data_IF_018880108533
#
_entry.id   IF_018880108533
#
_cell.length_a   1.000
_cell.length_b   1.000
_cell.length_c   1.000
_cell.angle_alpha   90.00
_cell.angle_beta   90.00
_cell.angle_gamma   90.00
#
_symmetry.space_group_name_H-M   'P 1'
#
loop_
_entity.id
_entity.type
_entity.pdbx_description
1 polymer ?
#
# COMPACT_ATOMS: atom_id res chain seq x y z
N UNK A 1 17.02 29.34 -9.63
CA UNK A 1 16.80 30.54 -9.66
C UNK A 1 15.29 30.64 -10.50
N UNK A 2 14.13 30.36 -9.65
CA UNK A 2 12.75 30.35 -10.98
C UNK A 2 12.84 31.82 -11.52
N UNK A 3 12.10 31.44 -12.23
CA UNK A 3 11.42 33.03 -12.88
C UNK A 3 10.68 33.78 -11.62
N UNK A 4 10.94 34.88 -11.88
CA UNK A 4 9.93 35.86 -11.18
C UNK A 4 7.85 35.84 -11.52
N UNK A 5 7.94 34.85 -12.46
CA UNK A 5 6.44 34.34 -12.89
C UNK A 5 6.19 33.25 -12.84
N UNK A 6 6.97 32.11 -12.53
CA UNK A 6 6.40 30.84 -11.96
C UNK A 6 5.78 30.63 -10.82
N UNK A 7 4.65 31.36 -10.62
CA UNK A 7 3.22 31.16 -9.85
C UNK A 7 2.31 30.54 -10.66
N UNK A 8 1.53 30.08 -9.91
CA UNK A 8 0.53 29.15 -11.02
C UNK A 8 -0.46 30.41 -11.31
N UNK A 9 -1.10 30.55 -12.64
CA UNK A 9 -1.32 31.55 -13.50
C UNK A 9 -0.77 32.59 -13.55
N UNK A 10 0.78 32.24 -13.73
CA UNK A 10 1.22 33.49 -14.01
C UNK A 10 1.40 34.72 -13.12
N UNK A 11 1.00 34.67 -11.57
CA UNK A 11 1.21 35.47 -11.02
C UNK A 11 3.09 35.49 -10.56
N UNK A 12 2.86 37.40 -10.05
CA UNK A 12 4.25 37.51 -9.88
C UNK A 12 4.77 36.63 -8.35
N UNK A 13 5.75 35.82 -8.15
CA UNK A 13 6.10 35.85 -6.72
C UNK A 13 7.11 36.07 -6.43
N UNK A 14 7.52 36.20 -4.84
CA UNK A 14 8.47 36.57 -4.16
C UNK A 14 9.18 35.20 -3.78
N UNK A 15 10.07 35.14 -2.62
CA UNK A 15 10.85 34.28 -1.94
C UNK A 15 9.41 34.18 -0.45
N UNK A 16 8.85 33.07 -0.79
CA UNK A 16 8.39 31.82 0.96
C UNK A 16 7.16 32.03 0.19
N UNK A 17 6.87 32.47 -0.90
CA UNK A 17 5.63 32.17 -1.69
C UNK A 17 5.47 31.03 -2.20
N UNK A 18 3.86 30.48 -2.27
CA UNK A 18 4.00 29.05 -2.38
C UNK A 18 4.00 28.82 -4.31
N UNK A 19 4.30 28.15 -4.89
CA UNK A 19 4.28 28.39 -6.37
C UNK A 19 3.84 26.81 -6.66
N UNK A 20 3.92 25.91 -6.36
CA UNK A 20 4.41 24.71 -6.89
C UNK A 20 2.51 23.67 -6.86
N UNK A 21 2.99 23.32 -5.15
CA UNK A 21 1.97 22.28 -4.08
C UNK A 21 1.12 23.27 -3.24
N UNK A 22 -0.36 23.61 -3.15
CA UNK A 22 -0.98 24.09 -2.16
C UNK A 22 -2.13 23.60 -1.55
N UNK A 23 -1.98 22.35 -1.36
CA UNK A 23 -3.63 21.46 -0.92
C UNK A 23 -3.28 20.80 0.52
N UNK A 24 -4.23 20.86 0.50
CA UNK A 24 -5.12 20.04 2.16
C UNK A 24 -5.52 18.34 1.55
N UNK A 25 -4.96 17.44 2.26
CA UNK A 25 -5.69 15.97 2.31
C UNK A 25 -5.75 15.08 3.29
N UNK A 26 -6.82 14.45 3.65
CA UNK A 26 -6.97 14.17 4.85
C UNK A 26 -7.34 12.49 3.95
N UNK A 27 -6.96 11.80 5.03
CA UNK A 27 -6.87 10.37 5.29
C UNK A 27 -8.05 9.60 6.40
N UNK A 28 -9.10 9.21 6.28
CA UNK A 28 -10.15 8.43 7.21
C UNK A 28 -9.34 7.32 7.18
N UNK A 29 -9.30 6.29 8.15
CA UNK A 29 -8.77 5.11 8.19
C UNK A 29 -9.90 4.31 9.25
N UNK A 30 -10.08 3.37 9.18
CA UNK A 30 -11.02 2.31 9.67
C UNK A 30 -10.17 1.04 10.07
N UNK A 31 -9.90 0.44 10.78
CA UNK A 31 -9.52 -1.41 10.91
C UNK A 31 -9.75 -1.43 12.55
N UNK A 32 -9.93 -3.39 12.03
CA UNK A 32 -9.90 -4.19 13.39
C UNK A 32 -9.40 -5.50 12.53
N UNK A 33 -8.43 -6.29 14.09
CA UNK A 33 -8.64 -7.72 13.49
C UNK A 33 -8.76 -8.32 14.69
N UNK A 34 -8.83 -9.90 14.27
CA UNK A 34 -8.72 -10.83 15.37
C UNK A 34 -8.02 -12.37 15.13
N UNK A 35 -7.03 -12.08 16.21
CA UNK A 35 -6.21 -13.70 15.82
C UNK A 35 -6.17 -14.36 17.15
N UNK A 36 -6.26 -15.74 16.52
CA UNK A 36 -6.67 -16.69 17.90
C UNK A 36 -5.27 -17.78 17.19
N UNK A 37 -5.00 -18.30 18.85
CA UNK A 37 -3.73 -19.69 19.01
C UNK A 37 -4.15 -20.77 19.36
N UNK A 38 -3.70 -21.62 18.68
CA UNK A 38 -4.18 -23.13 19.50
C UNK A 38 -3.65 -24.13 19.48
N UNK A 39 -2.32 -24.43 20.74
CA UNK A 39 -2.08 -25.99 20.45
C UNK A 39 -2.38 -26.94 21.29
N UNK A 40 -1.85 -28.22 20.62
CA UNK A 40 -2.74 -29.41 21.45
C UNK A 40 -1.51 -30.70 20.79
N UNK A 41 -0.72 -30.73 22.07
CA UNK A 41 0.34 -31.37 22.03
C UNK A 41 1.75 -31.08 21.16
N UNK A 42 1.80 -31.80 20.11
CA UNK A 42 3.07 -31.86 18.92
C UNK A 42 2.53 -30.56 18.03
N UNK A 43 1.23 -29.86 17.95
CA UNK A 43 1.06 -29.07 16.97
C UNK A 43 0.60 -27.72 17.50
N UNK A 44 1.01 -26.85 16.89
CA UNK A 44 0.49 -25.09 17.26
C UNK A 44 -0.08 -24.73 16.01
N UNK A 45 -0.83 -24.16 16.08
CA UNK A 45 -1.83 -23.14 15.25
C UNK A 45 -2.26 -21.92 15.39
N UNK A 46 -1.57 -20.92 14.60
CA UNK A 46 -2.37 -19.37 14.53
C UNK A 46 -3.35 -19.54 13.33
N UNK A 47 -4.32 -18.28 13.16
CA UNK A 47 -5.00 -17.71 12.46
C UNK A 47 -5.11 -16.40 12.90
N UNK A 48 -5.55 -15.34 11.53
CA UNK A 48 -5.89 -14.04 11.99
C UNK A 48 -6.77 -13.88 10.90
N UNK A 49 -7.69 -12.66 11.20
CA UNK A 49 -8.19 -12.05 10.05
C UNK A 49 -8.47 -10.73 10.96
N UNK A 50 -8.81 -9.76 9.56
CA UNK A 50 -8.29 -8.43 9.42
C UNK A 50 -9.57 -8.12 8.58
N UNK A 51 -10.10 -6.82 8.61
CA UNK A 51 -10.69 -5.83 7.69
C UNK A 51 -10.76 -4.60 7.89
N UNK A 52 -10.30 -3.56 6.93
CA UNK A 52 -9.90 -2.04 7.22
C UNK A 52 -10.64 -1.77 5.98
N UNK A 53 -11.48 -0.25 6.04
CA UNK A 53 -11.97 0.74 5.49
C UNK A 53 -10.67 2.18 5.13
N UNK A 54 -10.60 2.87 4.38
CA UNK A 54 -9.70 3.97 3.92
C UNK A 54 -10.66 4.74 3.15
N UNK A 55 -10.93 5.83 3.24
CA UNK A 55 -11.07 6.58 2.19
C UNK A 55 -10.20 8.45 2.31
N UNK A 56 -10.35 9.23 1.13
CA UNK A 56 -9.26 10.16 1.27
C UNK A 56 -10.00 11.17 0.85
N UNK A 57 -9.56 12.33 0.94
CA UNK A 57 -10.16 13.46 0.71
C UNK A 57 -9.28 14.96 0.46
N UNK A 58 -9.16 15.70 -1.02
CA UNK A 58 -8.23 16.51 -1.38
C UNK A 58 -8.91 17.90 -1.31
N UNK A 59 -8.21 18.71 -1.26
CA UNK A 59 -8.72 20.23 -1.55
C UNK A 59 -7.34 20.96 -2.54
N UNK A 60 -7.54 21.72 -3.05
CA UNK A 60 -6.96 22.95 -3.95
C UNK A 60 -6.99 23.83 -3.51
N UNK A 61 -5.50 24.32 -2.62
CA UNK A 61 -5.88 25.65 -1.78
C UNK A 61 -5.47 26.94 -2.74
N UNK A 62 -4.92 26.58 -4.23
CA UNK A 62 -4.58 28.11 -5.11
C UNK A 62 -6.41 28.22 -5.44
N UNK A 63 -7.16 27.31 -6.00
CA UNK A 63 -8.62 27.78 -6.36
C UNK A 63 -9.39 28.50 -5.46
N UNK A 64 -10.22 29.01 -5.86
CA UNK A 64 -10.81 30.33 -5.57
C UNK A 64 -11.96 29.70 -4.84
N UNK A 65 -12.64 28.15 -5.15
CA UNK A 65 -13.97 28.12 -4.39
C UNK A 65 -13.26 26.75 -3.83
N UNK A 66 -12.28 25.95 -3.69
CA UNK A 66 -11.13 25.16 -2.52
C UNK A 66 -12.59 24.39 -2.44
N UNK A 67 -12.99 23.69 -3.20
CA UNK A 67 -13.81 22.84 -3.41
C UNK A 67 -13.29 21.05 -2.73
N UNK A 68 -13.89 20.54 -1.44
CA UNK A 68 -13.20 19.12 -1.14
C UNK A 68 -13.84 17.88 -2.20
N UNK A 69 -13.00 17.40 -2.77
CA UNK A 69 -12.80 16.02 -3.26
C UNK A 69 -13.14 14.66 -2.16
N UNK A 70 -13.65 14.45 -2.55
CA UNK A 70 -14.00 12.34 -1.48
C UNK A 70 -13.79 11.97 -2.53
N UNK A 71 -13.21 10.31 -1.78
CA UNK A 71 -13.09 9.09 -2.77
C UNK A 71 -14.14 8.64 -1.87
N UNK A 72 -14.36 7.72 -2.68
CA UNK A 72 -15.65 6.26 -1.74
C UNK A 72 -14.52 5.50 -0.94
N UNK A 73 -14.95 4.99 0.08
CA UNK A 73 -14.82 4.21 0.76
C UNK A 73 -14.34 2.90 0.20
N UNK A 74 -12.62 2.57 0.50
CA UNK A 74 -11.99 1.74 0.02
C UNK A 74 -11.50 0.47 0.96
N UNK A 75 -12.26 -0.49 0.75
CA UNK A 75 -12.28 -1.88 2.15
C UNK A 75 -11.19 -2.80 1.48
N UNK A 76 -10.49 -3.24 2.53
CA UNK A 76 -9.61 -4.13 2.57
C UNK A 76 -9.52 -5.40 3.45
N UNK A 77 -9.60 -6.62 2.82
CA UNK A 77 -9.09 -7.51 3.95
C UNK A 77 -7.68 -8.33 3.78
N UNK A 78 -7.16 -9.01 5.26
CA UNK A 78 -6.43 -9.94 5.49
C UNK A 78 -6.54 -10.89 6.54
N UNK A 79 -5.78 -12.17 5.67
CA UNK A 79 -5.97 -13.18 6.27
C UNK A 79 -4.67 -14.46 6.34
N UNK A 80 -4.21 -14.54 7.73
CA UNK A 80 -2.53 -14.99 7.37
C UNK A 80 -2.94 -16.10 9.09
N UNK A 81 -2.38 -17.85 8.47
CA UNK A 81 -2.40 -18.63 9.32
C UNK A 81 -1.57 -19.42 9.04
N UNK A 82 -1.10 -20.20 10.04
CA UNK A 82 0.32 -21.13 10.05
C UNK A 82 0.30 -22.42 11.19
N UNK A 83 0.61 -23.09 11.03
CA UNK A 83 0.88 -24.33 11.56
C UNK A 83 2.53 -25.06 11.58
N UNK A 84 2.61 -25.24 12.97
CA UNK A 84 4.18 -26.01 13.30
C UNK A 84 3.64 -27.11 13.99
N UNK A 85 4.64 -28.00 13.54
CA UNK A 85 4.47 -29.69 13.88
C UNK A 85 5.78 -30.15 14.55
N UNK A 86 5.80 -30.90 15.80
CA UNK A 86 7.01 -30.76 16.44
C UNK A 86 7.02 -32.24 16.04
N UNK A 87 7.82 -32.98 15.51
CA UNK A 87 7.96 -33.92 15.04
C UNK A 87 8.32 -34.77 15.93
N UNK A 88 9.98 -34.33 16.93
CA UNK A 88 10.54 -34.86 18.13
C UNK A 88 10.80 -33.72 18.55
N UNK A 89 11.82 -34.00 20.00
CA UNK A 89 12.40 -32.72 20.70
C UNK A 89 13.35 -32.13 19.74
N UNK A 90 13.59 -32.32 18.37
CA UNK A 90 15.05 -31.45 17.88
C UNK A 90 14.42 -31.08 16.73
N UNK A 91 12.87 -31.61 16.06
CA UNK A 91 13.09 -31.37 14.86
C UNK A 91 11.42 -30.61 14.35
N UNK A 92 11.19 -29.79 14.30
CA UNK A 92 9.92 -29.20 13.90
C UNK A 92 9.40 -28.75 12.22
N UNK A 93 8.46 -29.32 11.76
CA UNK A 93 8.22 -28.53 10.17
C UNK A 93 7.21 -27.56 10.75
N UNK A 94 7.19 -26.44 10.07
CA UNK A 94 6.11 -25.40 9.63
C UNK A 94 5.85 -25.02 8.32
N UNK A 95 4.93 -24.41 8.46
CA UNK A 95 4.12 -23.67 7.11
C UNK A 95 2.95 -22.62 7.62
N UNK A 96 3.00 -21.46 6.85
CA UNK A 96 2.18 -20.22 6.33
C UNK A 96 1.92 -20.39 5.25
N UNK A 97 0.42 -19.34 5.26
CA UNK A 97 -0.09 -18.65 3.94
C UNK A 97 -0.31 -17.61 4.57
N UNK A 98 -0.24 -16.58 3.51
CA UNK A 98 -1.49 -15.20 3.94
C UNK A 98 -1.82 -14.78 2.72
N UNK A 99 -2.92 -14.26 2.46
CA UNK A 99 -3.72 -13.50 1.59
C UNK A 99 -4.26 -11.72 2.21
N UNK A 100 -3.62 -11.10 1.14
CA UNK A 100 -3.22 -9.44 2.01
C UNK A 100 -4.10 -8.39 0.87
N UNK A 101 -4.65 -7.99 1.04
CA UNK A 101 -5.29 -7.01 -0.01
C UNK A 101 -4.66 -5.38 0.70
N UNK A 102 -4.26 -4.47 -0.21
CA UNK A 102 -3.55 -3.43 -0.12
C UNK A 102 -4.25 -2.50 -0.75
N UNK A 103 -5.44 -1.25 0.27
CA UNK A 103 -5.89 -0.31 -0.69
C UNK A 103 -4.77 0.49 -1.63
N UNK A 104 -5.37 1.19 -2.77
CA UNK A 104 -3.98 2.10 -3.15
C UNK A 104 -4.11 3.27 -2.56
N UNK A 105 -2.72 3.79 -2.55
CA UNK A 105 -2.13 5.46 -2.23
C UNK A 105 -3.32 6.39 -2.83
N UNK A 106 -3.04 7.31 -2.17
CA UNK A 106 -4.09 8.87 -2.54
C UNK A 106 -4.16 9.01 -3.90
N UNK A 107 -2.40 9.38 -4.17
CA UNK A 107 -2.15 9.82 -5.86
C UNK A 107 -2.43 8.58 -6.92
N UNK A 108 -3.20 7.49 -6.86
CA UNK A 108 -3.94 6.64 -7.38
C UNK A 108 -5.65 6.72 -6.99
N UNK A 109 -6.25 7.56 -6.28
CA UNK A 109 -7.55 7.68 -6.55
C UNK A 109 -7.59 8.77 -6.66
N UNK A 110 -7.14 10.42 -6.32
CA UNK A 110 -7.20 11.30 -6.27
C UNK A 110 -5.76 11.74 -6.86
N UNK A 111 -6.02 12.23 -8.28
CA UNK A 111 -4.68 12.46 -8.61
C UNK A 111 -4.55 14.21 -8.22
N UNK A 112 -2.92 14.86 -8.79
CA UNK A 112 -3.06 16.04 -8.30
C UNK A 112 -3.75 17.71 -9.00
N UNK A 113 -4.32 16.85 -10.13
CA UNK A 113 -5.38 17.94 -10.30
C UNK A 113 -6.89 17.62 -9.79
N UNK A 114 -7.30 16.53 -8.86
CA UNK A 114 -8.23 16.63 -8.16
C UNK A 114 -9.16 15.76 -8.83
N UNK A 115 -8.80 14.84 -9.75
CA UNK A 115 -9.56 13.94 -10.69
C UNK A 115 -9.62 12.75 -10.36
N UNK A 116 -11.11 12.29 -9.95
CA UNK A 116 -10.75 10.77 -9.05
C UNK A 116 -10.83 9.72 -10.10
N UNK A 117 -10.01 8.37 -9.50
CA UNK A 117 -9.57 7.40 -10.44
C UNK A 117 -11.05 6.94 -11.17
N UNK A 118 -10.87 5.99 -12.29
CA UNK A 118 -11.98 4.83 -12.45
C UNK A 118 -11.33 3.81 -12.54
N UNK A 119 -12.45 2.75 -11.78
CA UNK A 119 -11.82 1.27 -11.64
C UNK A 119 -10.72 1.00 -10.61
N UNK A 120 -11.11 1.81 -9.66
CA UNK A 120 -9.68 1.60 -8.45
C UNK A 120 -9.81 -0.03 -8.10
N UNK A 121 -8.64 -0.65 -7.54
CA UNK A 121 -8.57 -2.11 -7.36
C UNK A 121 -7.68 -1.95 -6.31
N UNK A 122 -7.68 -2.67 -5.14
CA UNK A 122 -6.77 -3.40 -4.27
C UNK A 122 -5.60 -3.95 -4.23
N UNK A 123 -4.32 -3.82 -4.17
CA UNK A 123 -2.96 -4.65 -4.47
C UNK A 123 -3.42 -6.40 -3.97
N UNK A 124 -3.02 -7.14 -4.37
CA UNK A 124 -3.05 -8.27 -4.14
C UNK A 124 -1.82 -9.19 -3.76
N UNK A 125 -1.71 -9.54 -2.60
CA UNK A 125 -0.61 -10.16 -1.71
C UNK A 125 -0.90 -11.80 -1.38
N UNK A 126 -0.05 -12.91 -2.01
CA UNK A 126 -0.75 -14.24 -2.08
C UNK A 126 0.78 -14.81 -1.35
N UNK A 127 0.70 -15.23 -0.06
CA UNK A 127 1.93 -15.80 0.46
C UNK A 127 2.10 -17.45 1.44
N UNK A 128 2.77 -17.91 0.52
CA UNK A 128 2.83 -19.48 1.07
C UNK A 128 4.08 -19.73 1.72
N UNK A 129 4.45 -20.31 2.61
CA UNK A 129 6.24 -20.80 3.25
C UNK A 129 5.31 -22.17 4.22
N UNK A 130 6.93 -22.47 4.11
CA UNK A 130 6.99 -23.98 4.58
C UNK A 130 8.42 -24.00 5.05
N UNK A 131 8.97 -25.12 5.95
CA UNK A 131 10.16 -24.69 6.49
C UNK A 131 10.28 -26.07 7.67
N UNK A 132 11.53 -26.03 7.73
CA UNK A 132 12.09 -26.99 9.17
C UNK A 132 12.75 -26.10 10.05
N UNK A 133 12.80 -26.18 11.50
CA UNK A 133 13.39 -26.17 12.24
C UNK A 133 14.24 -27.37 12.82
N UNK A 134 15.55 -27.47 12.97
CA UNK A 134 16.33 -28.61 13.27
C UNK A 134 17.15 -28.00 14.58
N UNK A 135 16.76 -28.66 16.10
CA UNK A 135 17.63 -28.24 17.17
C UNK A 135 18.52 -29.22 18.07
N UNK A 136 19.95 -28.77 18.02
CA UNK A 136 20.84 -29.46 19.09
C UNK A 136 20.74 -28.89 20.29
N UNK A 137 21.46 -29.42 21.35
CA UNK A 137 22.43 -28.86 22.31
C UNK A 137 23.23 -27.54 22.08
N UNK A 138 23.60 -27.29 21.40
CA UNK A 138 24.49 -26.07 21.04
C UNK A 138 24.48 -25.80 19.30
N UNK A 139 23.58 -26.18 18.75
CA UNK A 139 23.56 -25.70 17.64
C UNK A 139 22.07 -25.49 17.37
N UNK A 140 21.39 -24.63 16.75
CA UNK A 140 20.39 -24.48 15.76
C UNK A 140 20.16 -24.00 14.45
N UNK A 141 19.82 -24.94 13.57
CA UNK A 141 19.32 -24.80 11.98
C UNK A 141 17.97 -24.20 11.53
N UNK A 142 17.61 -23.51 10.76
CA UNK A 142 16.99 -23.06 10.44
C UNK A 142 16.43 -23.17 8.75
N UNK A 143 15.40 -23.84 8.05
CA UNK A 143 15.80 -23.89 6.66
C UNK A 143 14.45 -23.56 6.15
N UNK A 144 13.55 -22.55 5.32
CA UNK A 144 12.49 -22.04 4.87
C UNK A 144 12.64 -21.98 3.37
N UNK A 145 11.73 -22.23 2.65
CA UNK A 145 11.17 -21.55 1.15
C UNK A 145 9.63 -21.07 1.12
N UNK A 146 9.70 -19.77 0.42
CA UNK A 146 8.55 -18.94 0.38
C UNK A 146 8.20 -18.64 -0.75
N UNK A 147 6.85 -18.73 -1.01
CA UNK A 147 6.37 -17.72 -2.29
C UNK A 147 5.56 -16.93 -2.46
N UNK A 148 5.97 -15.47 -2.59
CA UNK A 148 4.91 -14.90 -2.68
C UNK A 148 4.70 -14.21 -4.14
N UNK A 149 2.95 -13.66 -4.61
CA UNK A 149 2.34 -13.44 -5.80
C UNK A 149 2.16 -12.04 -5.08
N UNK A 150 2.31 -10.95 -6.27
CA UNK A 150 1.66 -9.80 -6.11
C UNK A 150 0.99 -9.37 -7.38
N UNK A 151 -0.07 -8.99 -7.33
CA UNK A 151 -1.50 -8.87 -8.81
C UNK A 151 -1.76 -7.88 -8.30
N UNK A 152 -2.70 -6.83 -9.36
CA UNK A 152 -3.19 -5.52 -9.35
C UNK A 152 -2.09 -4.50 -8.22
N UNK A 153 -1.03 -4.61 -9.32
CA UNK A 153 0.21 -3.45 -9.00
C UNK A 153 -0.26 -2.20 -9.63
N UNK A 154 -1.05 -1.31 -8.39
CA UNK A 154 -0.93 0.59 -9.24
C UNK A 154 0.65 0.70 -9.31
N UNK A 155 0.31 0.62 -10.85
CA UNK A 155 2.14 1.35 -10.99
C UNK A 155 1.32 2.99 -11.93
N UNK A 156 2.42 3.79 -11.25
CA UNK A 156 2.36 5.20 -12.09
C UNK A 156 3.45 5.43 -12.99
N UNK A 157 3.00 5.91 -14.49
CA UNK A 157 4.27 5.34 -15.53
C UNK A 157 4.15 7.03 -16.07
N UNK A 158 4.97 8.31 -15.65
CA UNK A 158 5.01 9.55 -16.48
C UNK A 158 5.98 9.29 -18.14
N UNK A 159 4.86 9.71 -18.65
CA UNK A 159 5.43 9.90 -20.14
C UNK A 159 5.75 10.80 -20.72
N UNK A 160 6.92 10.85 -20.85
CA UNK A 160 7.17 12.86 -21.42
C UNK A 160 7.04 12.15 -23.32
N UNK A 161 5.98 12.95 -23.66
CA UNK A 161 5.68 13.45 -24.92
C UNK A 161 5.61 14.32 -25.61
N UNK A 162 7.27 14.26 -26.18
CA UNK A 162 7.89 15.43 -27.07
C UNK A 162 9.54 15.51 -27.10
N UNK A 163 9.74 15.62 -28.54
CA UNK A 163 10.97 16.49 -28.31
C UNK A 163 11.46 17.70 -28.67
N UNK A 164 11.48 17.95 -27.24
CA UNK A 164 11.90 19.43 -27.18
C UNK A 164 12.01 20.12 -25.82
N UNK A 165 11.91 20.98 -25.70
CA UNK A 165 11.80 21.95 -24.01
C UNK A 165 10.76 22.02 -23.85
N UNK A 166 9.55 21.93 -24.28
CA UNK A 166 8.37 21.66 -23.90
C UNK A 166 7.26 20.55 -24.35
N UNK A 167 8.55 19.55 -23.57
CA UNK A 167 6.98 18.21 -23.66
C UNK A 167 5.86 18.17 -22.51
N UNK A 168 4.83 17.68 -22.46
CA UNK A 168 3.90 17.48 -22.23
C UNK A 168 4.43 15.94 -21.20
N UNK A 169 4.22 15.86 -19.68
CA UNK A 169 4.11 14.47 -18.78
C UNK A 169 2.79 14.11 -18.84
N UNK A 170 2.41 13.20 -19.12
CA UNK A 170 1.27 11.95 -19.23
C UNK A 170 1.56 11.27 -18.00
N UNK A 171 0.78 11.39 -17.20
CA UNK A 171 0.97 10.16 -16.13
C UNK A 171 -0.23 8.95 -16.30
N UNK A 172 0.74 8.07 -16.55
CA UNK A 172 -1.00 6.75 -16.96
C UNK A 172 -0.37 6.05 -15.78
N UNK A 173 -1.45 5.95 -15.00
CA UNK A 173 -2.16 4.67 -14.08
C UNK A 173 -2.30 3.80 -14.57
N UNK A 174 -1.47 2.58 -14.19
CA UNK A 174 -1.65 1.03 -14.81
C UNK A 174 -1.83 0.10 -13.66
#
# INVERSE_FOLDING_TARGET
YGNANDGDNGAQVGLGDIIAYHNETTVDWLGFFGQGNYTLGALSAYGMAGFSTISYSYVDLFTTEKEKIESDAISAMQFKGGAMYDLNDNLSLFGNFGLVEKPPILDNVIDEDGNKAVNITNENFTSLEGGVNYRLSNMAIKANYYLTNWNDRNLTKALTTGQGSSGDTEIIYL
#
